data_IF_210468880833
#
_entry.id   IF_210468880833
#
_cell.length_a   1.000
_cell.length_b   1.000
_cell.length_c   1.000
_cell.angle_alpha   90.00
_cell.angle_beta   90.00
_cell.angle_gamma   90.00
#
_symmetry.space_group_name_H-M   'P 1'
#
loop_
_entity.id
_entity.type
_entity.pdbx_description
1 polymer ?
#
# COMPACT_ATOMS: atom_id res chain seq x y z
N UNK A 1 17.20 1.51 -14.16
CA UNK A 1 15.89 1.67 -14.64
C UNK A 1 15.25 1.09 -14.02
N UNK A 2 13.86 1.41 -13.18
CA UNK A 2 12.97 0.96 -12.35
C UNK A 2 11.72 0.46 -12.98
N UNK A 3 11.71 -0.40 -12.94
CA UNK A 3 10.48 -0.88 -14.22
C UNK A 3 9.09 -1.24 -13.22
N UNK A 4 8.28 -0.11 -14.10
CA UNK A 4 6.44 -0.64 -13.58
C UNK A 4 6.60 -2.18 -14.55
N UNK A 5 5.56 -2.79 -13.80
CA UNK A 5 5.46 -4.10 -14.46
C UNK A 5 4.52 -4.06 -15.59
N UNK A 6 5.48 -4.28 -17.08
CA UNK A 6 4.96 -4.35 -18.05
C UNK A 6 4.11 -5.71 -17.88
N UNK A 7 3.03 -5.76 -18.52
CA UNK A 7 2.18 -6.28 -18.69
C UNK A 7 2.50 -7.90 -19.52
N UNK A 8 2.40 -8.71 -18.64
CA UNK A 8 2.99 -10.02 -18.78
C UNK A 8 2.35 -10.83 -18.04
N UNK A 9 1.02 -11.82 -18.27
CA UNK A 9 0.00 -13.05 -18.04
C UNK A 9 0.84 -13.95 -16.57
N UNK A 10 1.02 -13.16 -16.01
CA UNK A 10 1.64 -13.90 -14.86
C UNK A 10 0.63 -13.13 -13.14
N UNK A 11 -0.48 -12.42 -13.47
CA UNK A 11 -1.13 -12.09 -12.39
C UNK A 11 -1.39 -13.51 -11.68
N UNK A 12 -0.68 -13.80 -11.00
CA UNK A 12 -1.00 -15.04 -9.43
C UNK A 12 -1.67 -14.41 -8.33
N UNK A 13 -2.90 -14.22 -8.72
CA UNK A 13 -3.19 -13.87 -7.55
C UNK A 13 -5.15 -12.94 -7.75
N UNK A 14 -4.83 -11.58 -8.33
CA UNK A 14 -5.47 -10.81 -8.01
C UNK A 14 -6.00 -9.55 -9.92
N UNK A 15 -5.60 -10.04 -10.31
CA UNK A 15 -6.25 -9.99 -11.56
C UNK A 15 -5.44 -8.65 -12.23
N UNK A 16 -4.90 -7.63 -11.54
CA UNK A 16 -3.79 -6.77 -12.14
C UNK A 16 -2.44 -6.97 -11.86
N UNK A 17 -1.47 -5.97 -12.58
CA UNK A 17 -0.25 -6.38 -12.63
C UNK A 17 0.14 -5.38 -11.38
N UNK A 18 1.34 -5.57 -10.60
CA UNK A 18 2.37 -4.75 -9.78
C UNK A 18 2.24 -3.31 -10.62
N UNK A 19 2.35 -2.58 -9.45
CA UNK A 19 2.82 -1.19 -10.30
C UNK A 19 3.87 -0.83 -9.96
N UNK A 20 4.64 -1.86 -8.96
CA UNK A 20 5.86 -1.71 -8.72
C UNK A 20 6.75 -2.79 -8.89
N UNK A 21 7.87 -2.81 -9.79
CA UNK A 21 8.52 -4.51 -9.20
C UNK A 21 9.81 -4.14 -9.36
N UNK A 22 11.11 -4.89 -8.60
CA UNK A 22 12.02 -4.65 -8.97
C UNK A 22 12.73 -5.44 -10.30
N UNK A 23 14.03 -5.17 -10.52
CA UNK A 23 15.08 -5.64 -11.34
C UNK A 23 14.75 -7.56 -12.12
N UNK A 24 14.62 -7.88 -10.90
CA UNK A 24 14.10 -9.43 -10.90
C UNK A 24 12.89 -9.46 -10.96
N UNK A 25 11.79 -8.90 -11.13
CA UNK A 25 9.90 -9.12 -11.16
C UNK A 25 9.56 -8.98 -10.10
N UNK A 26 10.43 -8.96 -8.75
CA UNK A 26 9.67 -9.01 -7.41
C UNK A 26 9.01 -7.57 -6.92
N UNK A 27 7.76 -7.96 -6.36
CA UNK A 27 7.01 -6.75 -5.92
C UNK A 27 7.64 -5.77 -4.95
N UNK A 28 7.24 -4.76 -5.51
CA UNK A 28 7.78 -3.94 -4.31
C UNK A 28 6.53 -2.81 -4.19
N UNK A 29 6.73 -3.02 -2.59
CA UNK A 29 5.01 -2.10 -1.60
C UNK A 29 5.58 -0.66 -1.64
N UNK A 30 4.12 0.03 -1.99
CA UNK A 30 4.04 1.66 -1.51
C UNK A 30 4.17 1.93 0.12
N UNK A 31 3.53 1.05 1.07
CA UNK A 31 3.03 1.25 1.83
C UNK A 31 3.68 0.30 3.09
N UNK A 32 3.73 0.84 4.32
CA UNK A 32 3.96 -0.25 5.59
C UNK A 32 2.34 0.52 6.67
N UNK A 33 1.28 -0.22 6.71
CA UNK A 33 0.72 0.18 7.55
C UNK A 33 0.60 -0.66 8.69
N UNK A 34 0.63 0.45 9.71
CA UNK A 34 0.00 -0.50 11.14
C UNK A 34 -1.40 -0.12 11.52
N UNK A 35 -2.19 -1.59 11.84
CA UNK A 35 -3.77 -1.19 12.32
C UNK A 35 -3.72 -0.99 13.81
N UNK A 36 -4.25 0.01 14.59
CA UNK A 36 -3.97 -0.11 15.91
C UNK A 36 -5.99 -0.01 16.06
N UNK A 37 -5.96 0.16 17.89
CA UNK A 37 -7.54 0.14 18.04
C UNK A 37 -8.24 1.55 17.55
N UNK A 38 -7.05 3.15 17.21
CA UNK A 38 -7.36 4.19 17.09
C UNK A 38 -7.58 4.59 15.92
N UNK A 39 -7.05 3.79 14.99
CA UNK A 39 -6.98 4.11 13.64
C UNK A 39 -5.51 3.37 12.50
N UNK A 40 -5.02 3.88 11.76
CA UNK A 40 -3.81 3.79 11.27
C UNK A 40 -2.61 4.39 10.96
N UNK A 41 -1.30 4.13 11.47
CA UNK A 41 0.01 4.29 11.36
C UNK A 41 0.32 4.06 10.02
N UNK A 42 0.51 5.49 9.17
CA UNK A 42 1.28 4.59 7.54
C UNK A 42 2.32 5.19 7.51
N UNK A 43 3.65 4.61 6.59
CA UNK A 43 4.56 4.66 6.73
C UNK A 43 4.90 4.64 4.95
N UNK A 44 6.49 5.11 4.41
CA UNK A 44 7.36 4.86 3.44
C UNK A 44 7.13 3.22 3.02
N UNK A 45 6.55 2.24 2.76
CA UNK A 45 7.18 1.31 2.50
C UNK A 45 8.40 0.38 1.42
N UNK A 46 8.40 1.65 0.69
CA UNK A 46 9.17 1.08 -0.26
C UNK A 46 10.72 1.56 -0.24
N UNK A 47 11.43 1.51 -1.30
CA UNK A 47 12.96 0.99 -0.91
C UNK A 47 13.42 2.32 -1.05
N UNK A 48 15.34 2.96 -1.07
CA UNK A 48 15.39 3.61 -1.11
C UNK A 48 15.36 5.04 -2.59
N UNK A 49 15.42 3.68 -3.92
CA UNK A 49 16.01 3.55 -5.10
C UNK A 49 14.24 4.35 -5.70
N UNK A 50 13.12 4.32 -4.79
CA UNK A 50 11.78 4.84 -5.15
C UNK A 50 11.45 5.97 -4.76
N UNK A 51 12.53 6.24 -4.22
CA UNK A 51 11.75 7.68 -3.62
C UNK A 51 11.80 9.11 -4.58
N UNK A 52 12.56 8.79 -5.98
CA UNK A 52 12.06 9.60 -6.75
C UNK A 52 10.80 9.22 -7.44
N UNK A 53 10.04 7.80 -7.70
CA UNK A 53 9.12 7.50 -8.24
C UNK A 53 7.86 7.46 -7.80
N UNK A 54 8.30 7.78 -6.06
CA UNK A 54 6.93 8.24 -4.99
C UNK A 54 6.70 9.14 -5.43
N UNK A 55 7.62 10.28 -5.13
CA UNK A 55 6.87 11.93 -5.48
C UNK A 55 5.98 12.26 -7.51
N UNK A 56 5.72 10.95 -7.96
CA UNK A 56 5.14 11.04 -9.33
C UNK A 56 3.51 10.24 -8.50
N UNK A 57 3.89 9.55 -7.68
CA UNK A 57 2.43 8.68 -6.98
C UNK A 57 1.38 10.12 -6.38
N UNK A 58 0.45 10.75 -6.94
CA UNK A 58 -0.53 11.80 -6.17
C UNK A 58 -0.94 11.34 -4.78
N UNK A 59 -0.69 11.50 -4.03
CA UNK A 59 -1.23 11.52 -2.38
C UNK A 59 -0.58 10.25 -1.69
N UNK A 60 0.88 9.99 -2.00
CA UNK A 60 1.74 9.02 -1.09
C UNK A 60 2.63 10.43 -0.24
N UNK A 61 2.44 11.20 -0.80
CA UNK A 61 3.26 12.26 0.35
C UNK A 61 2.46 12.29 1.23
N UNK A 62 1.35 12.55 1.25
CA UNK A 62 0.25 13.21 2.30
C UNK A 62 -0.10 11.57 3.22
N UNK A 63 -0.39 10.53 2.99
CA UNK A 63 -0.20 9.15 3.41
C UNK A 63 0.73 9.17 4.22
N UNK A 64 1.97 9.38 3.79
CA UNK A 64 3.46 9.05 4.36
C UNK A 64 4.32 10.29 5.08
N UNK A 65 3.84 11.15 5.58
CA UNK A 65 3.98 12.58 6.16
C UNK A 65 4.08 12.34 7.62
N UNK A 66 2.74 11.57 8.05
CA UNK A 66 3.32 11.59 9.28
C UNK A 66 3.21 10.19 10.40
N UNK A 67 4.20 10.21 10.94
CA UNK A 67 4.28 9.09 11.95
C UNK A 67 3.76 8.46 12.78
N UNK A 68 2.56 9.37 12.55
CA UNK A 68 1.31 9.59 13.93
C UNK A 68 0.03 8.48 13.14
N UNK A 69 -0.96 8.10 14.51
CA UNK A 69 -2.20 7.65 14.03
C UNK A 69 -3.04 8.34 13.45
N UNK A 70 -3.81 7.77 12.21
CA UNK A 70 -4.41 8.53 10.99
C UNK A 70 -5.81 7.98 11.12
N UNK A 71 -7.00 8.68 11.21
CA UNK A 71 -8.22 8.25 11.15
C UNK A 71 -8.64 7.14 9.86
N UNK A 72 -9.18 6.03 9.66
CA UNK A 72 -9.70 5.57 8.28
C UNK A 72 -10.30 6.46 7.50
N UNK A 73 -11.00 7.37 7.92
CA UNK A 73 -11.89 8.44 7.01
C UNK A 73 -10.24 9.54 6.37
N UNK A 74 -9.36 9.91 6.46
CA UNK A 74 -8.44 10.55 6.33
C UNK A 74 -7.78 9.88 4.98
N UNK A 75 -6.98 8.16 6.19
CA UNK A 75 -6.39 7.26 5.23
C UNK A 75 -7.14 7.21 3.94
N UNK A 76 -8.44 7.13 3.92
CA UNK A 76 -8.80 6.92 2.68
C UNK A 76 -9.32 8.19 1.47
N UNK A 77 -9.24 8.94 1.95
CA UNK A 77 -9.51 10.15 1.32
C UNK A 77 -8.06 10.43 0.89
N UNK A 78 -6.85 10.19 1.33
CA UNK A 78 -5.26 9.88 0.76
C UNK A 78 -5.08 9.19 -0.41
N UNK A 79 -5.80 7.89 0.20
CA UNK A 79 -5.79 6.72 -1.08
C UNK A 79 -6.44 6.58 -2.14
N UNK A 80 -7.60 7.38 -2.05
CA UNK A 80 -8.12 7.41 -3.43
C UNK A 80 -7.73 8.07 -4.14
N UNK A 81 -6.29 9.04 -4.84
CA UNK A 81 -5.54 9.77 -5.20
C UNK A 81 -4.71 8.75 -5.69
N UNK A 82 -3.83 8.04 -4.53
CA UNK A 82 -3.27 6.70 -5.41
C UNK A 82 -3.55 5.78 -5.98
N UNK A 83 -5.03 5.28 -5.73
CA UNK A 83 -5.80 4.57 -5.71
C UNK A 83 -6.26 4.48 -7.86
N UNK A 84 -6.88 6.12 -7.90
CA UNK A 84 -7.13 6.67 -8.82
C UNK A 84 -5.71 7.03 -10.14
N UNK A 85 -4.52 7.31 -9.68
CA UNK A 85 -3.12 7.13 -10.56
C UNK A 85 -3.07 5.60 -11.12
N UNK A 86 -3.21 4.77 -10.26
CA UNK A 86 -3.01 3.37 -10.22
C UNK A 86 -3.97 2.68 -11.39
N UNK A 87 -4.96 3.39 -11.37
CA UNK A 87 -6.73 3.15 -12.31
C UNK A 87 -5.96 3.48 -13.89
N UNK A 88 -5.31 4.67 -13.99
CA UNK A 88 -5.09 5.67 -15.02
C UNK A 88 -3.96 5.26 -15.86
N UNK A 89 -3.03 4.18 -14.99
CA UNK A 89 -1.41 3.52 -15.83
C UNK A 89 -2.11 2.93 -16.85
N UNK A 90 -1.73 2.55 -17.91
CA UNK A 90 -1.68 1.54 -19.35
C UNK A 90 -0.21 0.94 -19.30
N UNK A 91 -0.79 -0.42 -18.90
CA UNK A 91 -1.71 -1.00 -18.75
C UNK A 91 -2.07 -0.45 -17.13
N UNK A 92 -3.68 -0.53 -16.67
CA UNK A 92 -3.95 -0.76 -15.20
C UNK A 92 -3.19 -1.62 -14.42
N UNK A 93 -2.59 -1.01 -13.21
CA UNK A 93 -1.84 -1.59 -12.19
C UNK A 93 -2.24 -1.59 -10.68
N UNK A 94 -1.68 -2.23 -9.58
CA UNK A 94 -2.01 -2.00 -8.42
C UNK A 94 -0.85 -1.76 -7.71
N UNK A 95 -0.75 -0.71 -6.35
CA UNK A 95 0.26 -0.80 -5.48
C UNK A 95 -0.14 -1.82 -4.30
N UNK A 96 0.77 -2.32 -3.44
CA UNK A 96 0.98 -3.35 -2.81
C UNK A 96 1.24 -2.41 -1.24
N UNK A 97 0.65 -3.19 -0.12
CA UNK A 97 0.77 -2.65 0.87
C UNK A 97 1.27 -3.64 2.19
N UNK A 98 2.16 -3.39 3.24
CA UNK A 98 2.64 -4.52 4.13
C UNK A 98 1.47 -3.91 5.38
N UNK A 99 0.45 -4.58 5.94
CA UNK A 99 -0.29 -4.54 6.97
C UNK A 99 0.05 -5.41 8.15
N UNK A 100 0.64 -4.59 9.14
CA UNK A 100 1.03 -5.02 10.38
C UNK A 100 -0.09 -4.95 11.63
N UNK A 101 -0.77 -5.81 12.64
CA UNK A 101 -2.26 -5.70 13.05
C UNK A 101 -1.14 -5.74 14.88
N UNK A 102 -1.33 -4.48 15.43
CA UNK A 102 -1.26 -3.92 16.88
C UNK A 102 -2.48 -4.11 17.36
N UNK A 103 -3.69 -3.73 16.81
CA UNK A 103 -4.81 -3.49 17.57
C UNK A 103 -5.30 -4.71 18.39
N UNK A 104 -5.65 -4.51 19.38
CA UNK A 104 -6.26 -5.51 20.29
C UNK A 104 -7.85 -5.90 19.99
N UNK A 105 -8.64 -5.14 19.30
CA UNK A 105 -10.26 -4.98 19.02
C UNK A 105 -10.09 -5.89 17.77
N UNK A 106 -10.30 -6.85 17.84
CA UNK A 106 -11.02 -7.82 16.60
C UNK A 106 -11.83 -6.92 15.44
N UNK A 107 -12.95 -5.67 15.88
CA UNK A 107 -13.13 -4.98 15.29
C UNK A 107 -12.47 -3.68 14.53
N UNK A 108 -11.68 -3.31 15.42
CA UNK A 108 -10.64 -2.27 14.94
C UNK A 108 -9.68 -3.28 13.97
N UNK A 109 -9.49 -4.56 14.29
CA UNK A 109 -8.37 -5.02 12.98
C UNK A 109 -8.89 -5.29 12.11
N UNK A 110 -10.02 -5.45 11.74
CA UNK A 110 -10.72 -6.16 10.50
C UNK A 110 -11.16 -4.71 9.70
N UNK A 111 -11.72 -3.93 10.39
CA UNK A 111 -12.02 -2.38 9.41
C UNK A 111 -10.78 -1.98 9.06
N UNK A 112 -9.84 -1.85 10.01
CA UNK A 112 -8.45 -0.89 9.36
C UNK A 112 -7.58 -1.89 8.81
N UNK A 113 -7.99 -3.07 8.42
CA UNK A 113 -7.31 -4.17 7.35
C UNK A 113 -8.08 -3.92 5.67
N UNK A 114 -9.04 -3.86 6.23
CA UNK A 114 -10.31 -3.73 4.56
C UNK A 114 -10.34 -2.09 4.47
N UNK A 115 -10.18 -1.27 5.46
CA UNK A 115 -9.98 -0.28 4.38
C UNK A 115 -8.57 -0.20 3.85
N UNK A 116 -7.48 -0.67 4.16
CA UNK A 116 -5.95 -0.96 3.69
C UNK A 116 -6.42 -1.38 1.82
N UNK A 117 -7.24 -2.80 2.20
CA UNK A 117 -7.17 -3.50 1.03
C UNK A 117 -8.26 -3.06 0.05
N UNK A 118 -9.20 -2.33 0.26
CA UNK A 118 -10.19 -1.64 -0.41
C UNK A 118 -9.49 -1.10 -1.77
N UNK A 119 -7.83 -0.60 -1.26
CA UNK A 119 -7.04 0.30 -2.26
C UNK A 119 -5.90 -0.25 -2.50
N UNK A 120 -5.38 -1.13 -2.02
CA UNK A 120 -3.97 -2.02 -2.35
C UNK A 120 -3.73 -3.43 -2.02
N UNK A 121 -2.92 -3.94 -2.63
CA UNK A 121 -2.80 -5.36 -2.91
C UNK A 121 -2.29 -5.72 -1.52
N UNK A 122 -2.14 -7.04 -0.66
CA UNK A 122 -1.55 -7.38 0.16
C UNK A 122 -0.05 -8.24 0.08
N UNK A 123 1.16 -7.10 1.22
CA UNK A 123 2.06 -7.41 0.46
C UNK A 123 2.91 -8.27 1.74
N UNK A 124 3.10 -10.05 1.43
CA UNK A 124 3.58 -10.33 2.47
C UNK A 124 2.56 -11.15 3.33
N UNK A 125 3.34 -12.00 4.31
CA UNK A 125 2.40 -12.82 5.39
C UNK A 125 1.93 -11.54 6.19
N UNK A 126 0.59 -11.08 6.66
CA UNK A 126 0.57 -10.91 7.56
C UNK A 126 1.12 -10.84 9.25
N UNK A 127 1.67 -9.91 9.75
CA UNK A 127 2.58 -9.81 10.46
C UNK A 127 1.18 -9.63 11.71
N UNK A 128 0.93 -10.15 13.17
CA UNK A 128 0.98 -10.04 14.26
C UNK A 128 1.97 -9.11 15.11
N UNK A 129 1.81 -7.93 15.45
CA UNK A 129 2.39 -7.25 16.01
C UNK A 129 2.99 -8.05 17.36
N UNK A 130 3.84 -8.49 17.85
CA UNK A 130 4.46 -9.17 18.95
C UNK A 130 4.70 -7.96 19.72
N UNK A 131 3.54 -8.91 21.30
CA UNK A 131 3.35 -7.94 22.50
C UNK A 131 4.55 -7.79 23.23
#
# INVERSE_FOLDING_TARGET
MIKQAEGTKNSKGFGLPPCWVDESGKVQRLLDVEVTDGGLIVRAGWPPERNGDSKAVPGVEALTSTDSEETIAAFRGAADSVYAWSRGQDPECRHYASVTVSATKVQSAVTGKNAVYDYFYPYGREALAKP
#
